data_IF_858849827171
#
_entry.id   IF_858849827171
#
_cell.length_a   1.000
_cell.length_b   1.000
_cell.length_c   1.000
_cell.angle_alpha   90.00
_cell.angle_beta   90.00
_cell.angle_gamma   90.00
#
_symmetry.space_group_name_H-M   'P 1'
#
loop_
_entity.id
_entity.type
_entity.pdbx_description
1 polymer ?
#
# COMPACT_ATOMS: atom_id res chain seq x y z
N UNK A 1 -24.87 53.39 28.31
CA UNK A 1 -25.01 51.96 28.44
C UNK A 1 -24.75 51.67 26.94
N UNK A 2 -23.76 51.02 27.34
CA UNK A 2 -22.69 50.07 26.31
C UNK A 2 -22.96 49.30 25.87
N UNK A 3 -23.33 49.16 24.21
CA UNK A 3 -24.00 47.84 23.49
C UNK A 3 -22.41 47.33 23.48
N UNK A 4 -22.21 45.88 23.89
CA UNK A 4 -20.89 45.82 23.34
C UNK A 4 -21.89 44.59 22.23
N UNK A 5 -21.28 44.73 21.04
CA UNK A 5 -21.58 44.08 19.87
C UNK A 5 -20.56 42.54 19.75
N UNK A 6 -21.47 41.24 20.14
CA UNK A 6 -20.25 39.95 20.53
C UNK A 6 -20.88 39.72 18.40
N UNK A 7 -19.59 39.88 18.04
CA UNK A 7 -19.17 39.53 16.75
C UNK A 7 -18.84 38.14 16.43
N UNK A 8 -20.24 37.16 16.45
CA UNK A 8 -20.03 35.92 16.58
C UNK A 8 -19.10 35.27 14.89
N UNK A 9 -18.22 35.16 15.12
CA UNK A 9 -17.65 34.71 13.76
C UNK A 9 -17.90 33.17 13.77
N UNK A 10 -18.78 32.81 12.67
CA UNK A 10 -19.58 31.81 12.22
C UNK A 10 -18.67 31.68 11.37
N UNK A 11 -18.01 30.71 11.89
CA UNK A 11 -16.51 29.87 10.66
C UNK A 11 -17.97 29.20 9.64
N UNK A 12 -17.70 29.41 9.00
CA UNK A 12 -18.43 28.24 7.88
C UNK A 12 -17.69 27.51 7.46
N UNK A 13 -17.90 26.23 8.60
CA UNK A 13 -17.28 24.47 8.14
C UNK A 13 -18.01 24.49 6.72
N UNK A 14 -16.67 24.04 5.87
CA UNK A 14 -17.23 22.95 4.91
C UNK A 14 -17.61 22.20 5.32
N UNK A 15 -18.88 21.41 4.64
CA UNK A 15 -19.33 20.05 4.47
C UNK A 15 -19.06 19.58 3.36
N UNK A 16 -18.56 18.02 3.22
CA UNK A 16 -18.18 17.47 2.28
C UNK A 16 -19.20 16.14 2.86
N UNK A 17 -19.59 15.50 1.50
CA UNK A 17 -20.43 14.22 1.55
C UNK A 17 -19.20 13.41 2.41
N UNK A 18 -18.29 12.67 1.41
CA UNK A 18 -17.25 11.98 1.81
C UNK A 18 -15.74 12.81 1.56
N UNK A 19 -15.26 12.25 2.78
CA UNK A 19 -13.66 12.55 3.14
C UNK A 19 -12.90 11.32 3.17
N UNK A 20 -11.87 11.08 2.17
CA UNK A 20 -10.71 10.21 1.93
C UNK A 20 -9.49 10.79 2.50
N UNK A 21 -8.76 10.44 3.87
CA UNK A 21 -7.50 10.33 3.94
C UNK A 21 -6.11 9.41 4.22
N UNK A 22 -5.26 10.14 3.00
CA UNK A 22 -4.44 9.12 2.64
C UNK A 22 -4.69 9.43 1.19
N UNK A 23 -3.54 9.82 0.84
CA UNK A 23 -3.25 10.00 -0.67
C UNK A 23 -2.35 8.65 -1.22
N UNK A 24 -2.23 7.63 -0.97
CA UNK A 24 -1.95 5.90 -1.45
C UNK A 24 -2.94 5.60 -1.76
N UNK A 25 -2.35 4.27 -2.48
CA UNK A 25 -2.94 3.23 -3.63
C UNK A 25 -4.74 3.54 -2.96
N UNK A 26 -4.93 2.77 -2.06
CA UNK A 26 -6.63 2.86 -1.49
C UNK A 26 -7.22 4.43 -1.74
N UNK A 27 -6.52 4.95 -0.97
CA UNK A 27 -7.20 6.77 -1.23
C UNK A 27 -7.19 7.27 -2.60
N UNK A 28 -6.56 7.03 -3.63
CA UNK A 28 -6.49 7.74 -4.76
C UNK A 28 -7.21 6.61 -5.79
N UNK A 29 -7.08 5.45 -5.80
CA UNK A 29 -8.27 4.42 -6.35
C UNK A 29 -10.14 4.56 -6.24
N UNK A 30 -10.13 5.01 -4.61
CA UNK A 30 -11.53 5.07 -3.92
C UNK A 30 -11.72 6.77 -4.71
N UNK A 31 -10.76 7.90 -4.83
CA UNK A 31 -11.31 9.38 -5.21
C UNK A 31 -11.65 9.24 -6.79
N UNK A 32 -10.94 7.98 -7.30
CA UNK A 32 -10.68 8.06 -9.17
C UNK A 32 -11.94 7.33 -9.45
N UNK A 33 -12.11 6.13 -8.26
CA UNK A 33 -13.74 5.58 -8.47
C UNK A 33 -15.27 6.26 -8.15
N UNK A 34 -15.23 7.81 -7.23
CA UNK A 34 -16.30 8.62 -6.88
C UNK A 34 -16.23 9.25 -7.62
N UNK A 35 -15.06 9.82 -8.50
CA UNK A 35 -15.20 10.90 -9.55
C UNK A 35 -15.39 10.55 -10.79
N UNK A 36 -15.48 9.68 -11.39
CA UNK A 36 -15.46 8.70 -12.60
C UNK A 36 -16.87 7.87 -12.56
N UNK A 37 -17.14 7.75 -11.79
CA UNK A 37 -18.55 6.88 -11.70
C UNK A 37 -19.97 8.37 -11.63
N UNK A 38 -20.88 8.45 -12.45
CA UNK A 38 -21.90 9.73 -12.81
C UNK A 38 -22.84 9.46 -11.48
N UNK A 39 -22.77 8.61 -10.24
CA UNK A 39 -23.44 8.35 -9.27
C UNK A 39 -22.95 9.16 -8.38
N UNK A 40 -21.82 9.64 -8.71
CA UNK A 40 -21.22 10.58 -7.19
C UNK A 40 -21.18 11.42 -7.83
N UNK A 41 -21.39 11.91 -8.86
CA UNK A 41 -21.05 13.61 -9.53
C UNK A 41 -21.78 14.96 -8.93
N UNK A 42 -22.58 14.67 -8.09
CA UNK A 42 -23.08 15.74 -7.35
C UNK A 42 -22.57 15.27 -5.74
N UNK A 43 -21.85 14.34 -5.19
CA UNK A 43 -21.49 14.72 -4.01
C UNK A 43 -19.96 14.81 -3.96
N UNK A 44 -19.77 15.92 -3.31
CA UNK A 44 -18.61 16.27 -2.77
C UNK A 44 -17.60 15.43 -1.69
N UNK A 45 -16.13 15.56 -2.82
CA UNK A 45 -15.69 14.76 -2.05
C UNK A 45 -14.04 15.48 -1.38
N UNK A 46 -13.61 15.23 -0.32
CA UNK A 46 -11.83 16.00 -0.03
C UNK A 46 -11.28 14.78 0.04
N UNK A 47 -10.28 14.26 -0.62
CA UNK A 47 -9.08 13.99 -0.39
C UNK A 47 -7.89 14.64 0.40
N UNK A 48 -7.17 14.34 1.50
CA UNK A 48 -6.54 14.85 2.81
C UNK A 48 -5.71 13.89 2.43
N UNK A 49 -4.12 14.53 2.39
CA UNK A 49 -3.09 13.60 2.35
C UNK A 49 -2.00 14.61 2.97
N UNK A 50 -1.10 14.31 3.86
CA UNK A 50 0.00 15.31 4.52
C UNK A 50 1.72 15.26 3.26
N UNK A 51 1.19 14.40 2.65
CA UNK A 51 2.48 14.32 1.18
C UNK A 51 1.51 14.83 -0.01
N UNK A 52 2.75 15.22 -0.76
CA UNK A 52 1.89 16.01 -2.09
C UNK A 52 2.23 15.09 -3.23
N UNK A 53 2.92 13.86 -2.91
CA UNK A 53 2.99 12.68 -3.56
C UNK A 53 4.15 12.95 -4.84
N UNK A 54 4.94 13.71 -4.67
CA UNK A 54 5.73 13.68 -5.90
C UNK A 54 7.21 13.17 -5.64
N UNK A 55 7.62 12.05 -4.94
CA UNK A 55 8.74 11.42 -5.11
C UNK A 55 7.80 9.91 -4.90
N UNK A 56 9.07 8.91 -5.51
CA UNK A 56 9.06 7.82 -5.84
C UNK A 56 9.25 7.10 -4.30
N UNK A 57 8.17 6.56 -3.32
CA UNK A 57 8.35 6.00 -2.03
C UNK A 57 8.24 4.26 -2.43
N UNK A 58 7.71 4.03 -2.78
CA UNK A 58 7.44 2.79 -3.25
C UNK A 58 7.21 1.97 -4.72
N UNK A 59 7.42 0.55 -5.09
CA UNK A 59 7.22 0.18 -5.82
C UNK A 59 6.00 -0.72 -5.26
N UNK A 60 5.26 -1.32 -6.54
CA UNK A 60 4.17 -2.20 -6.46
C UNK A 60 4.36 -3.29 -7.37
N UNK A 61 4.69 -4.87 -7.36
CA UNK A 61 4.64 -5.75 -7.78
C UNK A 61 3.51 -6.61 -7.82
N UNK A 62 3.07 -7.29 -8.88
CA UNK A 62 1.48 -8.05 -9.06
C UNK A 62 1.65 -9.07 -10.24
N UNK A 63 0.58 -10.05 -10.15
CA UNK A 63 0.22 -10.90 -10.90
C UNK A 63 -0.62 -10.50 -11.69
N UNK A 64 -1.19 -10.53 -12.80
CA UNK A 64 -2.50 -10.44 -13.59
C UNK A 64 -2.23 -11.43 -15.08
N UNK A 65 -3.00 -11.80 -15.53
CA UNK A 65 -3.45 -12.54 -16.57
C UNK A 65 -3.96 -12.26 -18.07
N UNK A 66 -4.04 -11.36 -17.98
CA UNK A 66 -3.80 -10.56 -19.22
C UNK A 66 -3.76 -8.82 -19.32
N UNK A 67 -4.17 -8.01 -20.57
CA UNK A 67 -3.90 -6.56 -20.07
C UNK A 67 -5.38 -6.09 -19.02
N UNK A 68 -4.76 -4.82 -18.02
CA UNK A 68 -5.31 -4.62 -16.88
C UNK A 68 -5.64 -3.30 -16.78
N UNK A 69 -5.82 -2.50 -15.58
CA UNK A 69 -6.20 -1.38 -15.10
C UNK A 69 -5.03 -0.51 -15.09
N UNK A 70 -4.00 -0.84 -14.76
CA UNK A 70 -2.78 -0.35 -14.89
C UNK A 70 -2.04 -0.16 -15.95
N UNK A 71 -1.64 -1.12 -17.17
CA UNK A 71 -1.09 -1.30 -18.29
C UNK A 71 -0.56 -0.16 -18.69
N UNK A 72 -1.08 0.98 -18.71
CA UNK A 72 -0.33 2.76 -19.14
C UNK A 72 0.42 2.74 -18.51
N UNK A 73 1.03 2.41 -17.29
CA UNK A 73 1.36 2.79 -16.14
C UNK A 73 2.54 1.74 -15.77
N UNK A 74 3.01 0.54 -16.04
CA UNK A 74 3.76 -0.06 -15.47
C UNK A 74 4.85 -0.15 -15.71
N UNK A 75 6.18 0.05 -15.24
CA UNK A 75 7.98 0.39 -15.52
C UNK A 75 8.41 -0.74 -15.91
N UNK A 76 8.08 -1.92 -16.06
CA UNK A 76 8.67 -3.20 -16.13
C UNK A 76 7.59 -4.53 -16.28
N UNK A 77 7.22 -5.75 -16.97
CA UNK A 77 6.88 -6.59 -17.06
C UNK A 77 7.61 -8.44 -17.09
N UNK A 78 7.45 -8.90 -16.41
CA UNK A 78 8.27 -10.33 -16.45
C UNK A 78 7.34 -11.17 -17.08
N UNK A 79 7.76 -12.42 -17.92
CA UNK A 79 7.24 -13.54 -18.47
C UNK A 79 7.49 -15.15 -17.72
N UNK A 80 8.98 -14.84 -17.61
CA UNK A 80 9.56 -15.49 -16.52
C UNK A 80 10.14 -15.28 -15.13
N UNK A 81 10.01 -16.45 -14.39
CA UNK A 81 10.68 -15.87 -12.97
C UNK A 81 12.03 -17.58 -12.57
N UNK A 82 12.00 -16.99 -11.82
CA UNK A 82 13.47 -17.54 -11.13
C UNK A 82 13.20 -17.95 -9.79
N UNK A 83 12.77 -19.24 -9.21
CA UNK A 83 12.47 -19.09 -7.24
C UNK A 83 13.90 -20.47 -7.25
N UNK A 84 14.59 -19.71 -6.12
CA UNK A 84 15.99 -20.27 -5.55
C UNK A 84 15.74 -20.93 -3.95
N UNK A 85 16.37 -22.46 -3.45
CA UNK A 85 16.09 -22.71 -2.18
C UNK A 85 17.96 -23.21 -2.32
N UNK A 86 18.53 -23.69 -0.64
CA UNK A 86 19.36 -23.42 -0.62
C UNK A 86 19.99 -24.65 -1.75
N UNK A 87 19.33 -25.83 -1.96
CA UNK A 87 19.68 -27.33 -2.88
C UNK A 87 18.34 -27.75 -4.13
N UNK A 88 17.81 -26.37 -4.37
CA UNK A 88 17.12 -25.64 -5.24
C UNK A 88 16.86 -24.32 -6.26
N UNK A 89 16.72 -25.04 -7.70
CA UNK A 89 17.00 -23.56 -8.40
C UNK A 89 15.88 -24.20 -9.61
N UNK A 90 14.90 -23.25 -9.79
CA UNK A 90 13.93 -23.13 -10.52
C UNK A 90 13.21 -21.54 -11.69
N UNK A 91 13.89 -21.93 -13.02
CA UNK A 91 13.10 -20.73 -13.77
C UNK A 91 11.86 -21.19 -14.17
N UNK A 92 10.77 -20.51 -14.23
CA UNK A 92 9.39 -20.86 -14.98
C UNK A 92 8.89 -20.34 -15.09
N UNK A 93 8.58 -20.30 -16.82
CA UNK A 93 7.31 -19.53 -17.55
C UNK A 93 6.00 -19.88 -16.39
N UNK A 94 5.67 -18.49 -16.73
CA UNK A 94 4.51 -18.34 -15.44
C UNK A 94 3.02 -18.15 -16.57
N UNK A 95 2.95 -18.20 -17.82
CA UNK A 95 1.45 -18.06 -18.50
C UNK A 95 0.38 -18.80 -17.59
N UNK A 96 -0.44 -18.42 -17.51
CA UNK A 96 -0.88 -17.42 -18.01
C UNK A 96 -0.96 -15.75 -17.55
N UNK A 97 0.23 -15.90 -16.57
CA UNK A 97 0.12 -14.44 -15.91
C UNK A 97 1.72 -14.23 -16.09
N UNK A 98 1.41 -12.60 -15.59
CA UNK A 98 2.83 -12.07 -16.07
C UNK A 98 2.95 -10.90 -14.24
N UNK A 99 4.05 -11.31 -14.36
CA UNK A 99 4.45 -10.26 -13.10
C UNK A 99 4.86 -9.24 -13.51
N UNK A 100 3.79 -7.84 -13.15
CA UNK A 100 3.94 -6.69 -13.19
C UNK A 100 4.99 -5.42 -12.24
N UNK A 101 5.09 -5.01 -12.50
CA UNK A 101 5.64 -3.62 -11.52
C UNK A 101 5.53 -2.50 -11.61
N UNK A 102 5.24 -1.71 -10.58
CA UNK A 102 4.80 -0.45 -11.10
C UNK A 102 5.02 0.43 -9.68
N UNK A 103 5.61 2.28 -10.38
CA UNK A 103 6.14 2.83 -9.69
C UNK A 103 5.46 3.60 -8.95
N UNK A 104 5.69 4.11 -7.57
CA UNK A 104 4.97 4.60 -6.92
C UNK A 104 4.37 5.99 -7.35
N UNK A 105 5.69 6.60 -8.03
CA UNK A 105 5.40 8.10 -8.18
C UNK A 105 4.33 8.32 -9.98
N UNK A 106 4.43 7.11 -10.73
CA UNK A 106 3.91 7.21 -12.31
C UNK A 106 2.03 6.95 -11.33
N UNK A 107 2.28 6.04 -10.46
CA UNK A 107 1.07 5.47 -10.09
C UNK A 107 0.25 6.87 -9.21
N UNK A 108 0.92 7.75 -8.73
CA UNK A 108 0.49 8.88 -8.35
C UNK A 108 0.14 10.12 -9.70
N UNK A 109 1.09 10.10 -10.38
CA UNK A 109 0.84 11.25 -11.50
C UNK A 109 -0.58 10.86 -12.32
N UNK A 110 -0.67 9.68 -12.31
CA UNK A 110 -1.80 8.71 -13.09
C UNK A 110 -2.94 9.66 -12.61
N UNK A 111 -3.32 8.92 -11.31
CA UNK A 111 -4.33 9.23 -10.46
C UNK A 111 -4.55 10.40 -10.03
N UNK A 112 -3.61 11.46 -9.39
CA UNK A 112 -3.90 12.76 -9.50
C UNK A 112 -4.34 13.69 -10.58
N UNK A 113 -3.57 13.56 -11.77
CA UNK A 113 -4.00 13.87 -13.47
C UNK A 113 -5.64 13.75 -13.45
N UNK A 114 -5.39 12.77 -13.47
CA UNK A 114 -7.26 11.89 -13.28
C UNK A 114 -8.61 12.85 -12.28
N UNK A 115 -7.90 12.31 -10.92
CA UNK A 115 -8.92 13.69 -9.58
C UNK A 115 -8.92 14.68 -10.34
N UNK A 116 -7.40 15.82 -10.45
CA UNK A 116 -7.99 17.33 -10.61
C UNK A 116 -9.38 17.63 -11.99
N UNK A 117 -9.00 16.72 -12.55
CA UNK A 117 -10.44 16.64 -13.95
C UNK A 117 -11.32 16.85 -13.32
N UNK A 118 -12.37 16.37 -12.09
CA UNK A 118 -13.80 15.75 -11.57
C UNK A 118 -13.56 17.27 -10.51
N UNK A 119 -14.74 17.99 -10.82
CA UNK A 119 -15.11 18.90 -10.62
C UNK A 119 -15.76 18.77 -9.01
N UNK A 120 -16.58 17.73 -8.59
CA UNK A 120 -16.99 17.02 -6.83
C UNK A 120 -15.64 16.93 -6.46
N UNK A 121 -14.59 16.88 -6.50
CA UNK A 121 -13.24 16.46 -5.89
C UNK A 121 -11.79 17.53 -5.23
N UNK A 122 -11.54 17.88 -4.21
CA UNK A 122 -10.79 18.28 -3.68
C UNK A 122 -9.71 17.98 -3.21
N UNK A 123 -8.35 18.12 -3.51
CA UNK A 123 -6.85 17.63 -2.86
C UNK A 123 -6.82 18.64 -2.17
N UNK A 124 -6.20 18.24 -1.08
CA UNK A 124 -6.14 19.33 0.17
C UNK A 124 -4.45 18.67 0.72
N UNK A 125 -3.38 19.23 1.05
CA UNK A 125 -2.27 18.60 1.91
C UNK A 125 -2.01 19.44 2.69
N UNK A 126 -2.66 18.45 3.96
CA UNK A 126 -2.16 18.61 5.26
C UNK A 126 -2.01 17.35 5.93
N UNK A 127 -1.94 17.58 7.11
CA UNK A 127 -1.69 16.86 8.18
C UNK A 127 -2.84 16.47 8.97
N UNK A 128 -3.66 15.14 9.36
CA UNK A 128 -4.66 15.08 9.67
C UNK A 128 -4.12 14.63 10.88
N UNK A 129 -4.92 15.65 12.08
CA UNK A 129 -4.34 15.15 13.56
C UNK A 129 -5.91 14.52 14.45
N UNK A 130 -6.70 14.44 13.87
CA UNK A 130 -7.99 13.66 14.74
C UNK A 130 -9.12 13.56 13.67
N UNK A 131 -9.61 12.80 13.94
CA UNK A 131 -11.09 12.28 13.44
C UNK A 131 -12.13 11.97 14.73
N UNK A 132 -13.39 12.15 15.01
CA UNK A 132 -14.11 11.84 15.50
C UNK A 132 -15.70 11.57 15.02
N UNK A 133 -15.94 10.47 15.24
CA UNK A 133 -17.64 10.17 14.77
C UNK A 133 -18.77 10.73 15.61
N UNK A 134 -19.39 11.94 15.63
CA UNK A 134 -20.77 12.38 16.20
C UNK A 134 -21.98 11.64 15.75
N UNK A 135 -21.98 10.76 14.93
CA UNK A 135 -23.26 9.32 14.64
C UNK A 135 -24.02 9.96 13.37
N UNK A 136 -23.99 11.75 13.64
CA UNK A 136 -24.74 12.64 12.36
C UNK A 136 -24.07 12.72 11.46
N UNK A 137 -22.14 13.30 11.95
CA UNK A 137 -21.02 13.19 10.69
C UNK A 137 -20.01 13.01 11.18
N UNK A 138 -19.00 13.16 10.38
CA UNK A 138 -17.06 12.94 11.30
C UNK A 138 -17.05 14.21 10.83
N UNK A 139 -16.43 14.40 12.27
CA UNK A 139 -15.41 15.79 12.65
C UNK A 139 -13.97 15.08 11.99
N UNK A 140 -12.92 15.96 11.20
CA UNK A 140 -11.62 15.57 10.45
C UNK A 140 -10.86 16.66 11.24
N UNK A 141 -10.13 16.20 12.23
CA UNK A 141 -9.07 18.02 12.56
C UNK A 141 -8.00 17.68 11.82
N UNK A 142 -7.48 18.76 10.69
CA UNK A 142 -5.93 19.09 10.61
C UNK A 142 -5.18 20.42 10.93
N UNK A 143 -3.80 20.33 10.56
CA UNK A 143 -3.12 21.52 10.70
C UNK A 143 -3.71 22.41 9.91
N UNK A 144 -4.47 22.67 9.45
CA UNK A 144 -4.88 23.57 8.33
C UNK A 144 -6.48 24.45 8.80
N UNK A 145 -7.19 23.77 9.68
CA UNK A 145 -8.22 23.51 10.12
C UNK A 145 -9.50 22.29 10.31
N UNK A 146 -10.34 22.99 10.45
CA UNK A 146 -11.28 21.15 10.92
C UNK A 146 -12.57 20.91 9.64
N UNK A 147 -12.96 20.04 9.36
CA UNK A 147 -13.63 19.61 8.18
C UNK A 147 -14.39 18.66 8.60
N UNK A 148 -15.96 18.83 7.98
CA UNK A 148 -16.87 17.82 8.55
C UNK A 148 -17.43 17.02 7.10
N UNK A 149 -17.40 15.90 7.59
CA UNK A 149 -18.49 14.96 6.44
C UNK A 149 -19.49 14.15 6.56
N UNK A 150 -20.35 13.58 6.10
CA UNK A 150 -20.98 12.38 6.19
C UNK A 150 -20.60 10.95 6.53
N UNK A 151 -19.23 10.85 5.87
CA UNK A 151 -18.65 9.74 5.79
C UNK A 151 -17.37 9.41 5.35
N UNK A 152 -16.23 9.03 6.26
CA UNK A 152 -14.93 9.31 6.21
C UNK A 152 -14.24 7.53 5.61
N UNK A 153 -12.78 7.90 4.97
CA UNK A 153 -12.88 6.56 4.60
C UNK A 153 -10.94 6.76 4.89
N UNK A 154 -10.43 5.65 6.01
CA UNK A 154 -9.26 6.40 6.99
C UNK A 154 -8.19 5.19 6.55
N UNK A 155 -7.35 5.76 5.57
CA UNK A 155 -6.17 4.82 5.36
C UNK A 155 -5.21 4.93 5.60
N UNK A 156 -5.21 5.60 7.20
CA UNK A 156 -3.88 6.05 7.86
C UNK A 156 -3.84 4.75 8.42
N UNK A 157 -2.27 4.15 8.37
CA UNK A 157 -2.57 3.14 9.50
C UNK A 157 -1.37 3.16 10.80
N UNK A 158 -2.09 2.53 11.86
CA UNK A 158 -1.37 2.99 13.13
C UNK A 158 -1.33 1.70 13.51
N UNK A 159 0.51 1.03 13.67
CA UNK A 159 1.22 0.08 13.80
C UNK A 159 0.85 -0.05 15.96
N UNK A 160 0.62 0.40 16.00
CA UNK A 160 0.80 0.65 17.73
C UNK A 160 -0.49 -0.19 18.11
N UNK A 161 -1.79 -0.23 17.44
CA UNK A 161 -3.39 -0.62 17.84
C UNK A 161 -3.14 -2.40 17.93
N UNK A 162 -2.10 -2.99 16.87
CA UNK A 162 -2.30 -4.11 17.10
C UNK A 162 -1.17 -5.12 17.84
N UNK A 163 -0.45 -3.47 18.43
CA UNK A 163 0.60 -4.78 19.42
C UNK A 163 -0.32 -4.39 21.15
N UNK A 164 -1.69 -3.95 20.80
CA UNK A 164 -2.20 -4.48 22.49
C UNK A 164 -3.42 -5.00 22.13
N UNK A 165 -3.24 -6.08 20.75
CA UNK A 165 -4.03 -7.39 21.27
C UNK A 165 -2.87 -8.91 21.23
N UNK A 166 -2.98 -9.97 22.09
CA UNK A 166 -2.83 -11.01 22.16
C UNK A 166 -3.12 -12.20 21.36
N UNK A 167 -4.10 -11.54 20.50
CA UNK A 167 -5.17 -13.02 20.11
C UNK A 167 -5.05 -13.68 18.86
N UNK A 168 -3.99 -12.86 18.01
CA UNK A 168 -3.47 -13.01 16.37
C UNK A 168 -2.21 -12.83 16.52
N UNK A 169 -1.34 -13.78 16.05
CA UNK A 169 0.19 -13.38 15.74
C UNK A 169 0.28 -12.02 14.61
N UNK A 170 1.02 -11.20 15.10
CA UNK A 170 1.38 -10.08 14.12
C UNK A 170 3.10 -10.44 13.66
N UNK A 171 3.21 -10.50 12.46
CA UNK A 171 4.58 -10.66 12.01
C UNK A 171 4.45 -9.30 11.01
N UNK A 172 5.54 -9.13 10.31
CA UNK A 172 5.79 -8.04 9.15
C UNK A 172 6.61 -8.30 8.24
N UNK A 173 6.12 -7.96 6.93
CA UNK A 173 6.89 -8.31 5.64
C UNK A 173 7.77 -7.09 5.81
N UNK A 174 9.02 -6.45 6.18
CA UNK A 174 9.59 -5.51 5.85
C UNK A 174 11.40 -5.70 5.19
N UNK A 175 11.59 -4.89 4.46
CA UNK A 175 12.46 -4.81 3.28
C UNK A 175 13.31 -3.56 2.85
N UNK A 176 14.25 -3.52 2.64
CA UNK A 176 15.18 -2.27 2.24
C UNK A 176 15.43 -3.13 0.69
N UNK A 177 15.39 -2.59 -0.30
CA UNK A 177 15.59 -2.17 -1.89
C UNK A 177 16.72 -1.46 -2.43
N UNK A 178 17.99 -1.90 -2.86
CA UNK A 178 18.43 -0.77 -3.86
C UNK A 178 18.36 -1.08 -5.22
N UNK A 179 18.17 0.25 -5.99
CA UNK A 179 17.54 0.15 -7.31
C UNK A 179 19.48 0.67 -7.69
N UNK A 180 20.34 -0.47 -8.49
CA UNK A 180 21.59 0.27 -8.91
C UNK A 180 21.99 -0.56 -10.27
N UNK A 181 23.05 0.45 -10.68
CA UNK A 181 23.44 0.32 -12.19
C UNK A 181 25.23 -0.28 -12.04
N UNK A 182 25.43 -1.11 -12.65
CA UNK A 182 26.47 -2.17 -12.60
C UNK A 182 27.07 -1.70 -13.82
N UNK A 183 28.42 -1.77 -13.73
CA UNK A 183 29.27 -1.41 -14.84
C UNK A 183 29.50 -1.95 -16.19
N UNK A 184 28.87 -3.19 -15.46
CA UNK A 184 28.95 -4.50 -16.77
C UNK A 184 27.68 -5.50 -16.57
N UNK A 185 26.98 -5.85 -17.27
CA UNK A 185 26.06 -7.09 -17.83
C UNK A 185 26.16 -7.51 -16.32
N UNK A 186 24.90 -7.93 -15.76
CA UNK A 186 25.03 -8.35 -14.52
C UNK A 186 23.72 -9.76 -14.06
N UNK A 187 22.46 -8.95 -14.80
CA UNK A 187 21.31 -9.14 -15.25
C UNK A 187 20.89 -9.60 -15.99
N UNK A 188 19.73 -10.47 -15.52
CA UNK A 188 19.15 -11.12 -17.33
C UNK A 188 17.50 -10.55 -17.54
N UNK A 189 17.24 -9.27 -18.01
CA UNK A 189 15.89 -8.36 -18.07
C UNK A 189 14.59 -9.20 -18.79
N UNK A 190 14.44 -10.38 -18.61
CA UNK A 190 13.93 -11.33 -19.24
C UNK A 190 13.11 -11.86 -17.75
N UNK A 191 14.08 -12.21 -16.90
CA UNK A 191 13.45 -13.01 -15.29
C UNK A 191 13.82 -11.99 -14.22
N UNK A 192 12.69 -12.45 -13.91
CA UNK A 192 12.80 -11.61 -12.03
C UNK A 192 12.82 -13.15 -11.36
N UNK A 193 13.62 -12.47 -10.41
CA UNK A 193 14.15 -13.42 -9.04
C UNK A 193 13.13 -12.80 -8.52
N UNK A 194 12.25 -14.00 -8.27
CA UNK A 194 10.84 -13.71 -7.38
C UNK A 194 11.14 -14.07 -6.18
N UNK A 195 12.22 -15.15 -5.85
CA UNK A 195 12.16 -15.34 -4.58
C UNK A 195 13.52 -16.33 -4.19
N UNK A 196 14.63 -15.62 -3.50
CA UNK A 196 15.55 -16.48 -3.31
C UNK A 196 16.06 -16.60 -2.31
N UNK A 197 15.68 -17.89 -1.59
CA UNK A 197 15.61 -18.40 -0.11
C UNK A 197 17.09 -18.92 -0.43
N UNK A 198 18.18 -18.69 -0.94
CA UNK A 198 19.19 -19.93 -0.56
C UNK A 198 20.20 -18.90 0.51
N UNK A 199 19.71 -17.86 0.51
CA UNK A 199 20.22 -16.70 1.71
C UNK A 199 20.39 -17.20 3.13
N UNK A 200 21.43 -17.11 3.78
CA UNK A 200 21.51 -17.51 5.05
C UNK A 200 19.92 -16.99 5.78
N UNK A 201 19.14 -17.94 6.25
CA UNK A 201 17.79 -17.81 7.13
C UNK A 201 17.54 -17.09 8.57
N UNK A 202 18.49 -17.31 9.26
CA UNK A 202 19.27 -16.89 10.62
C UNK A 202 17.61 -17.12 11.37
N UNK A 203 16.88 -18.41 11.60
CA UNK A 203 15.85 -18.52 12.35
C UNK A 203 14.42 -17.57 11.75
N UNK A 204 13.99 -16.95 10.94
CA UNK A 204 12.85 -16.97 10.43
C UNK A 204 12.76 -16.67 8.91
N UNK A 205 12.18 -16.37 8.24
CA UNK A 205 11.76 -16.48 6.62
C UNK A 205 12.64 -15.18 5.76
N UNK A 206 13.39 -15.57 5.45
CA UNK A 206 14.52 -14.32 4.84
C UNK A 206 14.94 -14.88 2.97
N UNK A 207 14.50 -13.78 2.11
CA UNK A 207 14.79 -13.72 0.51
C UNK A 207 15.25 -12.45 -0.21
N UNK A 208 15.59 -12.43 -1.26
CA UNK A 208 16.09 -11.97 -2.34
C UNK A 208 14.69 -11.55 -3.15
N UNK A 209 14.53 -10.69 -3.72
CA UNK A 209 13.76 -10.08 -4.81
C UNK A 209 15.33 -9.43 -5.40
N UNK A 210 15.20 -9.86 -6.99
CA UNK A 210 15.73 -9.05 -7.84
C UNK A 210 15.13 -8.68 -9.26
N UNK A 211 15.03 -7.66 -9.34
CA UNK A 211 14.00 -7.17 -10.36
C UNK A 211 14.79 -6.28 -11.44
N UNK A 212 15.09 -7.18 -12.75
CA UNK A 212 15.60 -6.64 -13.43
C UNK A 212 15.24 -5.48 -14.65
N UNK A 213 15.93 -4.58 -15.08
CA UNK A 213 15.46 -3.71 -15.59
C UNK A 213 15.91 -3.33 -17.28
N UNK A 214 17.15 -3.90 -17.25
CA UNK A 214 18.01 -3.93 -18.25
C UNK A 214 18.91 -4.88 -17.66
N UNK A 215 20.16 -5.23 -19.14
CA UNK A 215 21.01 -6.31 -18.44
C UNK A 215 22.17 -5.61 -17.05
N UNK A 216 21.97 -4.35 -16.94
CA UNK A 216 22.95 -3.37 -16.24
C UNK A 216 21.99 -2.60 -14.92
N UNK A 217 21.01 -2.61 -15.10
CA UNK A 217 19.96 -1.99 -13.97
C UNK A 217 18.89 -3.32 -13.53
N UNK A 218 19.04 -2.45 -12.43
CA UNK A 218 17.96 -3.71 -11.79
C UNK A 218 17.07 -3.13 -10.10
N UNK A 219 16.40 -3.68 -9.77
CA UNK A 219 16.51 -3.82 -8.12
C UNK A 219 16.62 -4.61 -7.26
N UNK A 220 17.41 -4.83 -6.44
CA UNK A 220 18.37 -5.68 -5.33
C UNK A 220 17.18 -5.75 -3.80
N UNK A 221 16.51 -6.40 -3.11
CA UNK A 221 15.91 -6.22 -2.35
C UNK A 221 15.86 -7.26 -1.37
N UNK A 222 16.08 -6.95 0.07
CA UNK A 222 16.30 -8.28 0.60
C UNK A 222 14.93 -7.89 1.68
N UNK A 223 14.11 -9.01 1.74
CA UNK A 223 12.74 -9.19 2.53
C UNK A 223 12.71 -9.92 3.66
N UNK A 224 12.05 -10.03 4.53
CA UNK A 224 11.87 -10.88 6.15
C UNK A 224 10.44 -10.82 6.18
N UNK A 225 10.20 -11.63 6.94
CA UNK A 225 9.05 -11.98 7.61
C UNK A 225 9.77 -12.76 9.03
N UNK A 226 9.13 -11.09 10.51
CA UNK A 226 9.80 -11.39 11.46
C UNK A 226 8.57 -10.76 11.90
N UNK A 227 8.62 -11.08 13.62
CA UNK A 227 7.61 -10.21 14.76
C UNK A 227 8.46 -8.62 14.67
N UNK A 228 9.67 -8.68 14.58
CA UNK A 228 10.35 -6.89 14.50
C UNK A 228 11.60 -6.87 13.28
N UNK A 229 11.63 -5.41 13.31
CA UNK A 229 12.34 -5.10 12.28
C UNK A 229 13.71 -5.29 12.70
N UNK A 230 14.62 -5.21 11.64
CA UNK A 230 16.17 -5.23 11.58
C UNK A 230 16.40 -4.06 11.75
N UNK A 231 18.02 -3.90 12.19
CA UNK A 231 18.77 -2.67 11.94
C UNK A 231 18.94 -2.58 10.25
N UNK A 232 19.00 -1.10 10.50
CA UNK A 232 19.48 -0.90 8.95
C UNK A 232 20.41 -1.23 8.09
N UNK A 233 21.76 -1.42 8.93
CA UNK A 233 23.14 -1.70 8.35
C UNK A 233 23.17 -3.71 8.02
N UNK A 234 22.21 -4.15 8.98
CA UNK A 234 21.92 -5.52 8.47
C UNK A 234 21.33 -6.06 7.34
N UNK A 235 19.95 -5.07 6.75
CA UNK A 235 20.07 -5.21 5.34
C UNK A 235 20.29 -4.83 4.20
N UNK A 236 21.80 -3.70 4.58
CA UNK A 236 22.92 -3.40 3.19
C UNK A 236 23.79 -3.85 3.08
N UNK A 237 24.14 -4.50 4.09
CA UNK A 237 25.06 -5.54 4.56
C UNK A 237 24.63 -7.11 3.38
N UNK A 238 23.53 -7.40 3.77
CA UNK A 238 22.68 -8.41 3.15
C UNK A 238 23.29 -8.73 1.53
N UNK A 239 22.23 -7.03 1.28
CA UNK A 239 22.40 -6.88 -0.30
C UNK A 239 23.41 -6.76 -1.03
N UNK A 240 24.72 -6.23 -0.22
CA UNK A 240 25.88 -5.90 -0.51
C UNK A 240 26.83 -7.21 -0.87
N UNK A 241 26.40 -7.91 0.34
CA UNK A 241 26.95 -9.42 0.16
C UNK A 241 26.06 -9.98 -1.00
N UNK A 242 24.65 -10.51 -1.43
CA UNK A 242 23.92 -10.51 -2.77
C UNK A 242 24.61 -10.54 -3.88
N UNK A 243 24.89 -9.09 -3.89
CA UNK A 243 25.40 -8.03 -5.28
C UNK A 243 26.81 -8.82 -5.44
N UNK A 244 27.81 -9.18 -4.40
CA UNK A 244 29.21 -9.15 -5.04
C UNK A 244 29.24 -11.06 -4.99
N UNK A 245 28.38 -11.85 -4.24
CA UNK A 245 28.77 -12.87 -4.12
C UNK A 245 27.78 -14.29 -5.62
N UNK A 246 26.42 -13.46 -5.46
CA UNK A 246 25.60 -13.88 -6.68
C UNK A 246 25.36 -13.67 -7.60
N UNK A 247 25.72 -11.84 -7.48
CA UNK A 247 25.41 -11.35 -9.12
C UNK A 247 26.73 -10.94 -9.52
N UNK A 248 28.22 -11.84 -9.06
CA UNK A 248 29.76 -11.48 -9.35
C UNK A 248 29.75 -9.75 -9.87
N UNK A 249 28.85 -8.99 -8.62
CA UNK A 249 29.05 -7.43 -9.15
C UNK A 249 30.05 -6.72 -8.45
N UNK A 250 31.07 -6.22 -8.46
CA UNK A 250 32.00 -5.54 -7.44
C UNK A 250 31.97 -3.94 -7.33
N UNK A 251 31.49 -3.59 -8.75
CA UNK A 251 31.32 -2.39 -9.21
C UNK A 251 29.72 -1.89 -9.58
N UNK A 252 28.99 -1.02 -8.80
CA UNK A 252 27.89 -0.70 -9.05
C UNK A 252 27.70 1.10 -8.33
N UNK A 253 26.76 1.66 -9.14
CA UNK A 253 26.28 2.75 -8.31
C UNK A 253 24.42 2.31 -7.69
N UNK A 254 24.15 3.17 -6.55
CA UNK A 254 23.13 3.13 -6.07
C UNK A 254 22.12 4.32 -6.40
N UNK A 255 21.31 3.95 -7.30
CA UNK A 255 20.95 5.33 -7.60
C UNK A 255 19.52 5.58 -6.98
N UNK A 256 18.68 4.75 -6.26
CA UNK A 256 17.73 4.53 -5.23
C UNK A 256 17.65 3.96 -4.35
N UNK A 257 17.32 4.33 -3.36
CA UNK A 257 16.66 3.03 -1.90
C UNK A 257 15.11 3.28 -1.80
N UNK A 258 14.53 2.05 -1.32
CA UNK A 258 13.43 1.80 -0.79
C UNK A 258 13.47 0.94 0.34
N UNK A 259 12.27 1.31 1.15
CA UNK A 259 11.94 0.69 2.43
C UNK A 259 10.49 0.16 3.19
N UNK A 260 10.23 -0.49 3.25
CA UNK A 260 8.70 -1.14 3.34
C UNK A 260 8.97 -1.91 4.17
N UNK A 261 7.33 -1.66 5.38
CA UNK A 261 7.30 -2.38 6.27
C UNK A 261 5.17 -2.57 6.27
N UNK A 262 5.08 -4.33 6.18
CA UNK A 262 3.52 -4.69 5.63
C UNK A 262 3.40 -5.25 6.71
N UNK A 263 2.45 -5.07 7.82
CA UNK A 263 1.59 -6.25 8.90
C UNK A 263 0.86 -7.24 7.99
N UNK A 264 1.19 -8.68 8.30
CA UNK A 264 1.29 -9.56 8.16
C UNK A 264 0.10 -9.75 9.74
N UNK A 265 -0.95 -10.26 9.36
CA UNK A 265 -1.85 -10.17 10.74
C UNK A 265 -3.39 -10.91 10.12
N UNK A 266 -4.16 -11.73 10.90
CA UNK A 266 -5.09 -12.14 10.69
C UNK A 266 -6.12 -11.14 11.72
N UNK A 267 -5.22 -9.66 12.02
CA UNK A 267 -6.10 -9.20 13.63
C UNK A 267 -7.93 -8.58 12.71
N UNK A 268 -9.02 -8.29 13.46
CA UNK A 268 -10.25 -8.03 12.70
C UNK A 268 -9.90 -6.19 12.93
N UNK A 269 -9.40 -6.14 11.94
CA UNK A 269 -9.71 -4.15 11.01
C UNK A 269 -10.68 -3.90 11.33
N UNK A 270 -12.30 -4.72 10.52
CA UNK A 270 -13.62 -4.34 10.82
C UNK A 270 -13.96 -3.66 12.17
N UNK A 271 -13.22 -4.23 13.38
CA UNK A 271 -13.70 -3.99 14.83
C UNK A 271 -13.57 -1.91 15.06
N UNK A 272 -12.84 -1.56 13.93
CA UNK A 272 -12.29 -0.28 13.96
C UNK A 272 -13.45 0.81 13.02
N UNK A 273 -14.09 0.01 12.31
CA UNK A 273 -15.46 0.79 11.24
C UNK A 273 -16.47 1.17 12.37
N UNK A 274 -17.24 2.15 11.79
CA UNK A 274 -18.61 2.85 12.30
C UNK A 274 -19.37 2.86 11.30
N UNK A 275 -20.58 3.42 11.76
CA UNK A 275 -21.55 3.76 10.33
C UNK A 275 -21.30 4.79 9.25
N UNK A 276 -20.49 5.55 9.96
CA UNK A 276 -19.59 6.99 9.23
C UNK A 276 -18.21 6.54 8.93
N UNK A 277 -17.72 5.68 9.32
CA UNK A 277 -15.87 5.65 9.32
C UNK A 277 -15.58 4.39 8.62
N UNK A 278 -15.05 4.03 7.65
CA UNK A 278 -14.42 2.76 6.79
C UNK A 278 -12.76 2.62 7.05
N UNK A 279 -12.12 2.25 8.04
CA UNK A 279 -10.47 2.07 7.10
C UNK A 279 -10.54 1.35 5.92
N UNK A 280 -9.82 1.82 5.61
CA UNK A 280 -9.46 1.36 3.79
C UNK A 280 -7.61 0.73 3.83
N UNK A 281 -7.47 0.16 2.68
CA UNK A 281 -6.12 -0.27 2.46
C UNK A 281 -5.83 -0.70 3.68
N UNK A 282 -4.23 -0.73 3.90
CA UNK A 282 -3.96 -1.36 4.99
C UNK A 282 -4.33 -1.44 6.77
N UNK A 283 -4.77 -0.27 6.72
CA UNK A 283 -5.57 0.53 7.47
C UNK A 283 -6.94 -0.38 7.75
N UNK A 284 -7.67 -0.79 6.88
CA UNK A 284 -9.02 -2.04 6.66
C UNK A 284 -8.87 -3.15 6.20
N UNK A 285 -7.14 -3.80 6.88
CA UNK A 285 -6.94 -5.38 6.46
C UNK A 285 -7.34 -5.90 5.39
N UNK A 286 -6.99 -4.87 3.96
CA UNK A 286 -6.88 -5.11 2.68
C UNK A 286 -5.61 -5.67 2.27
N UNK A 287 -4.47 -6.35 3.32
CA UNK A 287 -3.68 -6.33 2.63
C UNK A 287 -3.62 -8.09 3.28
N UNK A 288 -3.20 -8.91 2.12
CA UNK A 288 -3.14 -10.61 2.37
C UNK A 288 -2.76 -10.89 3.47
N UNK A 289 -2.86 -11.37 4.91
CA UNK A 289 -2.23 -11.60 6.13
C UNK A 289 -1.36 -12.37 5.65
N UNK A 290 -1.10 -13.43 5.27
CA UNK A 290 0.23 -14.72 4.87
C UNK A 290 0.97 -14.13 3.83
N UNK A 291 0.80 -12.70 3.34
CA UNK A 291 2.14 -12.61 2.40
C UNK A 291 2.23 -11.10 2.48
N UNK A 292 1.29 -10.14 2.89
CA UNK A 292 1.56 -8.86 2.41
C UNK A 292 1.10 -8.42 1.46
N UNK A 293 0.53 -9.01 0.44
CA UNK A 293 0.21 -8.85 -1.09
C UNK A 293 -1.36 -7.99 -0.92
N UNK A 294 -1.29 -6.52 -1.23
CA UNK A 294 -2.35 -5.72 -0.94
C UNK A 294 -2.58 -4.94 -2.51
N UNK A 295 -1.35 -4.54 -3.27
CA UNK A 295 -1.99 -3.43 -4.15
C UNK A 295 -3.41 -3.94 -5.13
N UNK A 296 -3.43 -5.55 -6.39
CA UNK A 296 -4.17 -5.73 -6.29
C UNK A 296 -5.66 -6.09 -5.77
N UNK A 297 -5.34 -6.15 -4.01
CA UNK A 297 -6.56 -6.26 -3.44
C UNK A 297 -7.01 -5.18 -3.03
N UNK A 298 -6.47 -4.12 -2.97
CA UNK A 298 -6.89 -2.91 -3.07
C UNK A 298 -7.71 -2.48 -3.91
N UNK A 299 -7.50 -2.77 -5.23
CA UNK A 299 -7.94 -2.32 -6.54
C UNK A 299 -9.14 -3.18 -6.60
N UNK A 300 -9.47 -3.89 -6.08
CA UNK A 300 -10.71 -5.25 -6.02
C UNK A 300 -11.29 -4.15 -4.89
N UNK A 301 -11.09 -4.15 -4.01
CA UNK A 301 -11.72 -3.81 -2.78
C UNK A 301 -12.51 -2.49 -2.95
N UNK A 302 -11.50 -1.22 -3.96
CA UNK A 302 -12.57 -0.19 -4.05
C UNK A 302 -13.25 -0.57 -5.15
N UNK A 303 -13.19 -1.38 -5.78
CA UNK A 303 -14.67 -1.13 -6.74
C UNK A 303 -15.44 -1.50 -5.82
N UNK A 304 -15.61 -2.97 -5.33
CA UNK A 304 -16.41 -3.69 -4.33
C UNK A 304 -17.02 -2.47 -3.49
N UNK A 305 -16.00 -1.24 -3.01
CA UNK A 305 -16.73 -0.35 -2.17
C UNK A 305 -17.49 0.84 -2.72
N UNK A 306 -17.07 1.11 -4.11
CA UNK A 306 -17.76 2.14 -5.17
C UNK A 306 -18.97 1.92 -4.86
N UNK A 307 -19.23 0.21 -5.76
CA UNK A 307 -20.49 -0.47 -5.80
C UNK A 307 -21.51 -0.63 -4.46
N UNK A 308 -20.66 -0.88 -2.67
CA UNK A 308 -21.44 -0.68 -2.01
C UNK A 308 -21.97 0.76 -1.45
N UNK A 309 -21.32 1.82 -1.83
CA UNK A 309 -21.32 3.10 -1.39
C UNK A 309 -22.92 3.02 -1.97
N UNK A 310 -23.44 2.91 -3.31
CA UNK A 310 -24.71 3.37 -3.61
C UNK A 310 -25.88 2.34 -3.30
N UNK A 311 -25.80 1.21 -2.42
CA UNK A 311 -26.57 0.83 -1.62
C UNK A 311 -26.89 1.87 -0.01
N UNK A 312 -26.57 3.00 0.09
CA UNK A 312 -26.74 3.77 0.97
C UNK A 312 -27.08 2.60 2.93
N UNK A 313 -26.20 1.72 2.65
CA UNK A 313 -26.17 0.68 3.71
C UNK A 313 -24.82 1.72 4.65
N UNK A 314 -25.39 1.81 6.00
CA UNK A 314 -23.90 2.00 7.16
C UNK A 314 -22.43 1.44 6.89
N UNK A 315 -21.49 2.16 6.82
CA UNK A 315 -20.24 1.59 6.21
C UNK A 315 -19.81 0.40 7.59
N UNK A 316 -20.19 0.45 8.60
CA UNK A 316 -20.06 -1.02 9.31
C UNK A 316 -20.34 -2.34 8.36
N UNK A 317 -21.18 -2.18 7.37
CA UNK A 317 -21.51 -3.47 7.45
C UNK A 317 -21.19 -3.49 5.72
N UNK A 318 -19.84 -2.63 5.36
CA UNK A 318 -19.52 -3.33 4.68
C UNK A 318 -18.07 -4.31 5.02
N UNK A 319 -18.33 -5.83 4.17
CA UNK A 319 -17.68 -6.75 5.07
C UNK A 319 -16.20 -7.22 4.05
N UNK A 320 -15.67 -7.64 5.20
CA UNK A 320 -13.89 -7.59 4.33
C UNK A 320 -13.47 -9.23 5.14
N UNK A 321 -14.57 -9.86 4.75
CA UNK A 321 -14.06 -11.39 4.81
C UNK A 321 -13.54 -12.40 3.83
N UNK A 322 -12.12 -12.45 4.22
CA UNK A 322 -11.89 -13.47 3.30
C UNK A 322 -11.52 -14.92 3.50
N UNK A 323 -12.45 -15.44 2.43
CA UNK A 323 -12.58 -17.33 2.62
C UNK A 323 -11.40 -18.13 3.02
N UNK A 324 -10.18 -17.63 2.29
CA UNK A 324 -9.06 -18.32 3.24
C UNK A 324 -8.51 -17.45 4.60
N UNK A 325 -9.09 -17.03 5.34
CA UNK A 325 -8.61 -16.41 6.33
C UNK A 325 -7.95 -17.30 7.22
N UNK A 326 -8.42 -18.59 7.09
CA UNK A 326 -7.90 -19.50 8.06
C UNK A 326 -6.93 -19.89 7.75
N UNK A 327 -6.74 -20.10 6.65
CA UNK A 327 -5.31 -20.73 5.72
C UNK A 327 -3.81 -19.93 6.07
N UNK A 328 -4.48 -18.46 6.11
CA UNK A 328 -3.73 -16.96 6.47
C UNK A 328 -3.07 -17.12 7.95
N UNK A 329 -4.43 -17.84 8.89
CA UNK A 329 -3.97 -18.12 10.25
C UNK A 329 -2.89 -18.87 10.29
N UNK A 330 -3.41 -20.22 9.89
CA UNK A 330 -2.70 -21.73 10.21
C UNK A 330 -1.26 -21.15 9.69
N UNK A 331 -1.15 -20.38 8.79
CA UNK A 331 0.84 -19.96 7.98
C UNK A 331 1.43 -19.03 8.93
N UNK A 332 0.58 -18.11 9.41
CA UNK A 332 1.12 -17.32 10.51
C UNK A 332 1.46 -17.58 11.54
N UNK A 333 0.95 -18.41 12.23
CA UNK A 333 1.18 -19.57 13.60
C UNK A 333 2.40 -20.02 13.08
N UNK A 334 2.84 -20.48 12.20
CA UNK A 334 3.53 -21.52 11.69
C UNK A 334 4.98 -20.52 11.87
N UNK A 335 4.76 -19.41 11.19
CA UNK A 335 6.00 -18.58 10.54
C UNK A 335 6.65 -17.78 12.23
N UNK A 336 5.31 -17.64 12.92
CA UNK A 336 5.82 -17.12 14.56
C UNK A 336 6.14 -17.95 15.11
N UNK A 337 5.99 -19.22 15.09
CA UNK A 337 6.78 -20.22 16.35
C UNK A 337 8.51 -20.82 15.88
#
# INVERSE_FOLDING_TARGET
MLFVLLVFFIFVQTDYDYIIIGAGAAGLMLAEGLGSDPYFKDKTVLLVDKDAKKTNDRTWCFWEKSAGDFDKIISKSWSQIQFEGESFKANREIAPYTYKMLRGLDFYRHYLNRIQAYENITFSQALVTGMVDHKSHVEVSTENGNYRAAQVFNSIFDYKSLYKQTKYPVLQQHFIGWFIKSDKPVFNPEMATFMDFSIPQKGNTRFMYVLPFSETEGLVEYTLFSADTLAEEEYENAIKNYIQEKLNCTKYEIIEKEKGNIPMTCYNFSAMNSDNILYIGIAGGWAKPSTGYTFMSTNRKTKELVAFLKTNKPLSSFSNKDRYWYYDLLLLDILYK
#
